data_IF_269606827913
#
_entry.id   IF_269606827913
#
_cell.length_a   1.000
_cell.length_b   1.000
_cell.length_c   1.000
_cell.angle_alpha   90.00
_cell.angle_beta   90.00
_cell.angle_gamma   90.00
#
_symmetry.space_group_name_H-M   'P 1'
#
loop_
_entity.id
_entity.type
_entity.pdbx_description
1 polymer ?
#
# COMPACT_ATOMS: atom_id res chain seq x y z
N UNK A 1 13.94 -8.66 18.23
CA UNK A 1 12.94 -10.21 18.77
C UNK A 1 11.58 -9.79 18.44
N UNK A 2 10.84 -10.47 17.92
CA UNK A 2 10.99 -11.83 17.65
C UNK A 2 11.08 -12.10 16.27
N UNK A 3 11.65 -12.57 15.07
CA UNK A 3 11.27 -13.41 13.78
C UNK A 3 10.24 -14.54 14.46
N UNK A 4 8.77 -14.71 14.21
CA UNK A 4 8.26 -16.04 13.82
C UNK A 4 8.45 -16.77 12.99
N UNK A 5 9.26 -17.68 12.61
CA UNK A 5 9.50 -18.73 11.91
C UNK A 5 10.07 -18.25 10.40
N UNK A 6 11.20 -18.39 9.83
CA UNK A 6 11.51 -17.38 8.97
C UNK A 6 11.00 -18.13 7.70
N UNK A 7 10.44 -17.38 7.39
CA UNK A 7 9.22 -17.69 6.21
C UNK A 7 8.68 -16.11 5.68
N UNK A 8 9.36 -15.52 4.25
CA UNK A 8 9.11 -14.77 3.50
C UNK A 8 7.69 -14.50 3.61
N UNK A 9 7.05 -13.37 4.11
CA UNK A 9 5.41 -13.02 4.26
C UNK A 9 5.56 -12.24 2.94
N UNK A 10 5.31 -13.00 2.01
CA UNK A 10 5.54 -12.09 0.33
C UNK A 10 4.09 -11.70 0.22
N UNK A 11 2.76 -12.35 0.65
CA UNK A 11 1.39 -11.85 0.46
C UNK A 11 0.67 -11.84 1.57
N UNK A 12 0.00 -10.45 1.78
CA UNK A 12 -1.38 -10.14 2.36
C UNK A 12 -1.89 -9.67 1.80
N UNK A 13 -3.71 -9.75 1.91
CA UNK A 13 -4.86 -9.25 1.49
C UNK A 13 -4.79 -7.70 2.10
N UNK A 14 -4.86 -6.04 1.61
CA UNK A 14 -4.92 -4.82 1.62
C UNK A 14 -6.64 -5.02 1.27
N UNK A 15 -7.09 -3.52 1.96
CA UNK A 15 -7.95 -2.83 1.82
C UNK A 15 -7.96 -1.62 1.18
N UNK A 16 -8.70 -1.54 0.05
CA UNK A 16 -9.24 0.09 -0.69
C UNK A 16 -9.74 0.93 -0.01
N UNK A 17 -9.45 1.78 0.29
CA UNK A 17 -10.11 3.07 1.32
C UNK A 17 -10.44 3.89 0.62
N UNK A 18 -11.55 4.42 0.76
CA UNK A 18 -11.67 6.14 0.08
C UNK A 18 -12.31 6.58 1.58
N UNK A 19 -11.42 7.80 2.12
CA UNK A 19 -11.75 8.54 3.20
C UNK A 19 -11.88 10.02 2.36
N UNK A 20 -13.26 10.61 1.45
CA UNK A 20 -12.84 11.58 1.19
C UNK A 20 -13.02 12.80 2.12
N UNK A 21 -12.05 13.77 1.65
CA UNK A 21 -11.95 15.29 2.70
C UNK A 21 -12.70 16.06 2.02
N UNK A 22 -13.28 17.11 2.66
CA UNK A 22 -13.99 18.82 2.46
C UNK A 22 -12.96 19.73 2.69
N UNK A 23 -12.74 20.21 1.85
CA UNK A 23 -11.72 21.94 2.06
C UNK A 23 -12.94 22.62 1.06
N UNK A 24 -13.12 23.62 2.20
CA UNK A 24 -13.66 24.99 1.67
C UNK A 24 -15.01 24.02 1.15
N UNK A 25 -15.59 24.47 -0.41
CA UNK A 25 -16.56 23.95 -1.17
C UNK A 25 -16.56 22.64 -1.67
N UNK A 26 -14.93 22.31 -2.04
CA UNK A 26 -14.80 21.03 -2.77
C UNK A 26 -15.27 20.11 -1.49
N UNK A 27 -15.24 18.14 -2.57
CA UNK A 27 -14.97 17.08 -1.63
C UNK A 27 -13.48 16.44 -2.41
N UNK A 28 -12.72 16.26 -1.96
CA UNK A 28 -11.54 15.50 -2.69
C UNK A 28 -11.93 13.91 -2.05
N UNK A 29 -11.79 13.03 -3.21
CA UNK A 29 -11.93 11.56 -2.39
C UNK A 29 -10.11 11.52 -2.69
N UNK A 30 -9.70 10.79 -1.14
CA UNK A 30 -8.54 10.37 -0.97
C UNK A 30 -8.86 8.62 -0.58
N UNK A 31 -8.08 7.72 -1.82
CA UNK A 31 -7.74 6.28 -1.94
C UNK A 31 -6.31 5.65 -0.76
N UNK A 32 -6.80 5.17 0.06
CA UNK A 32 -6.08 4.37 0.45
C UNK A 32 -5.73 2.67 0.60
N UNK A 33 -4.95 2.46 0.18
CA UNK A 33 -3.93 1.07 0.08
C UNK A 33 -3.26 0.40 1.37
N UNK A 34 -4.35 -0.33 2.20
CA UNK A 34 -3.47 -0.71 3.35
C UNK A 34 -2.68 -1.97 3.26
N UNK A 35 -1.71 -1.75 3.32
CA UNK A 35 -0.48 -3.00 3.38
C UNK A 35 -0.30 -3.77 5.03
N UNK A 36 -0.83 -4.73 5.03
CA UNK A 36 -0.64 -5.61 5.97
C UNK A 36 0.91 -5.61 6.86
N UNK A 37 0.39 -5.46 8.52
CA UNK A 37 2.02 -5.29 8.57
C UNK A 37 2.93 -6.21 8.57
N UNK A 38 3.01 -7.39 8.54
CA UNK A 38 3.52 -8.35 8.18
C UNK A 38 4.22 -8.34 6.87
N UNK A 39 3.59 -8.06 6.08
CA UNK A 39 4.00 -7.46 4.81
C UNK A 39 5.10 -6.33 4.25
N UNK A 40 4.64 -5.33 4.71
CA UNK A 40 5.38 -3.70 5.15
C UNK A 40 6.88 -4.00 6.54
N UNK A 41 6.91 -4.93 7.75
CA UNK A 41 8.23 -5.11 8.05
C UNK A 41 8.55 -6.37 7.24
N UNK A 42 8.39 -6.89 6.58
CA UNK A 42 9.28 -7.93 5.87
C UNK A 42 10.85 -7.21 5.26
N UNK A 43 11.67 -7.98 5.11
CA UNK A 43 13.31 -7.48 4.48
C UNK A 43 13.10 -7.46 3.26
N UNK A 44 12.00 -7.83 2.81
CA UNK A 44 11.96 -7.97 0.83
C UNK A 44 11.06 -6.48 0.60
N UNK A 45 10.58 -5.35 1.63
CA UNK A 45 9.50 -4.49 1.55
C UNK A 45 10.59 -3.54 0.79
N UNK A 46 9.45 -3.11 -0.43
CA UNK A 46 10.80 -2.25 -1.20
C UNK A 46 10.97 -0.74 -0.86
N UNK A 47 10.01 -0.48 -0.27
CA UNK A 47 9.51 0.90 0.33
C UNK A 47 9.78 1.50 1.99
N UNK A 48 10.22 2.54 2.71
CA UNK A 48 10.27 3.04 3.50
C UNK A 48 9.13 4.55 3.39
N UNK A 49 9.39 4.83 4.97
CA UNK A 49 8.37 5.66 5.32
C UNK A 49 9.12 7.31 4.78
N UNK A 50 8.31 8.19 4.40
CA UNK A 50 8.38 9.41 3.46
C UNK A 50 8.94 8.94 1.85
N UNK A 51 8.90 7.50 1.53
CA UNK A 51 9.57 7.64 0.14
C UNK A 51 8.08 8.08 -0.50
N UNK A 52 8.78 9.09 -1.41
CA UNK A 52 7.79 9.36 -3.44
C UNK A 52 7.26 8.27 -3.97
N UNK A 53 6.49 7.40 -3.84
CA UNK A 53 6.15 6.22 -4.57
C UNK A 53 5.21 6.52 -5.72
N UNK A 54 5.41 6.36 -6.92
CA UNK A 54 4.84 6.66 -8.02
C UNK A 54 4.33 5.32 -8.48
N UNK A 55 2.87 5.71 -8.61
CA UNK A 55 1.84 4.71 -8.65
C UNK A 55 1.06 4.62 -10.11
N UNK A 56 1.42 3.53 -10.70
CA UNK A 56 0.74 3.05 -12.30
C UNK A 56 -0.32 1.87 -12.40
N UNK A 57 -1.23 1.85 -13.48
CA UNK A 57 -2.14 1.14 -13.34
C UNK A 57 -1.66 0.87 -14.84
N UNK A 58 -1.65 -0.81 -14.66
CA UNK A 58 -1.73 -1.58 -16.15
C UNK A 58 -3.09 -2.27 -16.30
N UNK A 59 -3.68 -1.25 -17.27
CA UNK A 59 -5.08 -1.63 -17.58
C UNK A 59 -5.34 -3.05 -18.45
N UNK A 60 -4.06 -3.82 -18.89
CA UNK A 60 -4.47 -4.95 -19.52
C UNK A 60 -4.27 -6.43 -18.93
N UNK A 61 -3.45 -5.42 -17.85
CA UNK A 61 -3.62 -6.64 -16.68
C UNK A 61 -4.53 -6.53 -15.42
N UNK A 62 -4.90 -5.56 -15.38
CA UNK A 62 -5.89 -4.84 -14.39
C UNK A 62 -4.61 -4.80 -13.05
N UNK A 63 -3.73 -4.93 -12.90
CA UNK A 63 -2.96 -4.37 -11.92
C UNK A 63 -2.00 -3.32 -11.70
N UNK A 64 -2.54 -2.69 -10.52
CA UNK A 64 -1.88 -1.26 -10.06
C UNK A 64 0.03 -1.79 -9.32
N UNK A 65 0.85 -1.19 -10.18
CA UNK A 65 1.94 -0.83 -9.71
C UNK A 65 2.69 0.24 -8.68
N UNK A 66 3.44 -0.37 -7.99
CA UNK A 66 3.72 1.19 -6.92
C UNK A 66 5.27 0.86 -7.63
N UNK A 67 6.05 2.17 -7.78
CA UNK A 67 7.68 2.25 -7.96
C UNK A 67 7.90 3.31 -7.17
#
# INVERSE_FOLDING_TARGET
>A
MPMRDGKLVLKGEGRLINRPTKTGKQVYDKFFIYVPTEVARDSAFPFKLGDLLRIEVDPKRKELGVR
#
